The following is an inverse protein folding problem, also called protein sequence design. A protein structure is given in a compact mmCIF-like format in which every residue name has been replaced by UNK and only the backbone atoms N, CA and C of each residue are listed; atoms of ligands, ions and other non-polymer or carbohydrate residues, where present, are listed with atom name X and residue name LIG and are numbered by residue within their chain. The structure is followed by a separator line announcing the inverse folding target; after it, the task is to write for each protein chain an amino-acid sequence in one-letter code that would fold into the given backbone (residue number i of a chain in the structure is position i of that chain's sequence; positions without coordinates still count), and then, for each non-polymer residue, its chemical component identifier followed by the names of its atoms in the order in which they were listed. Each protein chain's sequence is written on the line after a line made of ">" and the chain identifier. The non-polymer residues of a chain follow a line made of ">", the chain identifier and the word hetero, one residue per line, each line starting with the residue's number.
data_IF_620041109665
#
_entry.id   IF_620041109665
#
_cell.length_a   1.000
_cell.length_b   1.000
_cell.length_c   1.000
_cell.angle_alpha   90.00
_cell.angle_beta   90.00
_cell.angle_gamma   90.00
#
_symmetry.space_group_name_H-M   'P 1'
#
loop_
_entity.id
_entity.type
_entity.pdbx_description
1 polymer ?
#
# COMPACT_ATOMS: atom_id res chain seq x y z
N UNK A 1 31.57 -18.15 -21.27
CA UNK A 1 31.09 -18.85 -19.84
C UNK A 1 29.87 -17.70 -20.02
N UNK A 2 28.54 -18.63 -20.31
CA UNK A 2 27.26 -18.36 -20.20
C UNK A 2 27.05 -17.81 -18.55
N UNK A 3 26.60 -16.82 -17.90
CA UNK A 3 26.68 -16.07 -16.65
C UNK A 3 25.49 -16.31 -16.50
N UNK A 4 25.12 -17.41 -15.31
CA UNK A 4 24.08 -17.45 -15.30
C UNK A 4 23.10 -16.22 -14.28
N UNK A 5 22.07 -15.85 -14.55
CA UNK A 5 21.20 -14.53 -14.36
C UNK A 5 21.24 -14.66 -12.72
N UNK A 6 21.33 -14.09 -11.28
CA UNK A 6 21.19 -13.94 -10.24
C UNK A 6 19.87 -14.51 -10.21
N UNK A 7 18.97 -13.90 -10.69
CA UNK A 7 17.21 -14.47 -10.50
C UNK A 7 16.97 -15.76 -10.51
N UNK A 8 17.75 -16.40 -11.76
CA UNK A 8 17.69 -17.69 -11.77
C UNK A 8 17.45 -18.56 -10.64
N UNK A 9 18.62 -18.66 -9.60
CA UNK A 9 18.28 -18.69 -8.10
C UNK A 9 17.71 -18.33 -7.40
N UNK A 10 16.05 -17.83 -7.61
CA UNK A 10 15.54 -17.52 -6.78
C UNK A 10 13.99 -18.05 -7.06
N UNK A 11 12.77 -18.02 -6.40
CA UNK A 11 11.15 -18.34 -6.70
C UNK A 11 10.93 -17.35 -7.11
N UNK A 12 10.81 -15.88 -6.35
CA UNK A 12 10.53 -14.58 -6.86
C UNK A 12 11.12 -13.37 -6.74
N UNK A 13 10.86 -12.33 -7.35
CA UNK A 13 11.45 -11.02 -7.34
C UNK A 13 10.52 -10.26 -6.10
N UNK A 14 11.03 -9.81 -4.92
CA UNK A 14 10.30 -8.61 -4.69
C UNK A 14 10.64 -7.71 -4.36
N UNK A 15 9.81 -6.32 -5.48
CA UNK A 15 10.27 -5.11 -5.98
C UNK A 15 9.90 -3.78 -5.61
N UNK A 16 10.62 -2.93 -4.94
CA UNK A 16 9.94 -1.82 -4.24
C UNK A 16 9.72 -1.00 -5.51
N UNK A 17 9.00 0.09 -5.57
CA UNK A 17 8.50 1.31 -6.45
C UNK A 17 9.51 2.49 -6.72
N UNK A 18 9.36 3.28 -5.77
CA UNK A 18 9.84 4.56 -5.87
C UNK A 18 11.13 4.63 -5.25
N UNK A 19 12.49 5.35 -6.57
CA UNK A 19 13.51 5.05 -6.60
C UNK A 19 14.09 3.70 -6.98
N UNK A 20 13.19 2.89 -7.21
CA UNK A 20 13.57 1.84 -7.78
C UNK A 20 13.24 1.13 -9.33
N UNK A 21 11.93 1.11 -9.50
CA UNK A 21 10.75 1.00 -10.63
C UNK A 21 11.08 2.61 -11.56
N UNK A 22 10.50 3.52 -10.83
CA UNK A 22 10.39 4.83 -11.25
C UNK A 22 10.55 6.07 -10.26
N UNK A 23 10.84 7.17 -11.01
CA UNK A 23 11.12 8.67 -10.08
C UNK A 23 10.32 9.59 -10.50
N UNK A 24 9.35 9.73 -9.27
CA UNK A 24 8.36 10.60 -10.16
C UNK A 24 7.69 10.11 -11.26
N UNK A 25 7.30 10.80 -11.95
CA UNK A 25 6.71 10.17 -13.90
C UNK A 25 7.47 9.44 -14.60
N UNK A 26 8.53 9.13 -14.16
CA UNK A 26 9.31 8.46 -15.48
C UNK A 26 10.18 7.23 -15.02
N UNK A 27 9.92 6.11 -15.74
CA UNK A 27 10.72 5.04 -15.49
C UNK A 27 12.27 5.14 -15.01
N UNK A 28 12.49 4.24 -14.08
CA UNK A 28 14.25 4.45 -14.05
C UNK A 28 14.78 3.81 -15.07
N UNK A 29 16.11 4.13 -16.37
CA UNK A 29 16.37 3.21 -16.97
C UNK A 29 16.44 2.37 -16.89
N UNK A 30 16.28 0.82 -17.79
CA UNK A 30 16.28 -0.57 -17.51
C UNK A 30 15.37 -1.01 -16.80
N UNK A 31 15.05 -0.50 -15.98
CA UNK A 31 14.25 -0.57 -15.00
C UNK A 31 12.91 -1.35 -15.31
N UNK A 32 11.96 -1.46 -16.41
CA UNK A 32 10.95 -2.19 -16.64
C UNK A 32 11.42 -3.35 -17.85
N UNK A 33 12.52 -3.18 -18.62
CA UNK A 33 13.40 -4.08 -19.42
C UNK A 33 13.17 -5.52 -18.41
N UNK A 34 14.06 -5.09 -17.48
CA UNK A 34 14.42 -5.90 -16.44
C UNK A 34 13.54 -6.87 -15.89
N UNK A 35 12.67 -6.18 -15.86
CA UNK A 35 11.33 -6.81 -14.66
C UNK A 35 10.70 -7.25 -15.63
N UNK A 36 10.29 -7.11 -16.84
CA UNK A 36 9.54 -7.93 -17.54
C UNK A 36 10.25 -9.39 -18.22
N UNK A 37 11.46 -9.28 -18.61
CA UNK A 37 12.38 -10.32 -18.30
C UNK A 37 12.61 -11.17 -17.71
N UNK A 38 12.88 -10.31 -16.20
CA UNK A 38 12.57 -11.75 -14.86
C UNK A 38 11.27 -12.64 -15.08
N UNK A 39 10.37 -11.96 -15.55
CA UNK A 39 9.16 -12.90 -15.97
C UNK A 39 9.10 -13.81 -16.81
N UNK A 40 9.19 -12.77 -18.16
CA UNK A 40 9.15 -13.97 -19.64
C UNK A 40 10.30 -14.73 -19.32
N UNK A 41 11.67 -14.51 -19.61
CA UNK A 41 12.68 -15.24 -20.22
C UNK A 41 13.11 -15.93 -18.94
N UNK A 42 12.60 -15.69 -17.59
CA UNK A 42 13.59 -16.57 -16.60
C UNK A 42 12.36 -17.40 -15.52
N UNK A 43 11.15 -17.08 -16.20
CA UNK A 43 9.93 -17.27 -14.94
C UNK A 43 9.81 -17.16 -13.92
N UNK A 44 10.64 -16.17 -13.53
CA UNK A 44 10.67 -15.20 -11.82
C UNK A 44 9.36 -14.42 -11.66
N UNK A 45 8.25 -14.78 -11.23
CA UNK A 45 7.73 -13.59 -10.70
C UNK A 45 8.06 -12.69 -10.04
N UNK A 46 7.41 -11.43 -10.51
CA UNK A 46 7.57 -10.14 -9.77
C UNK A 46 6.41 -9.86 -9.34
N UNK A 47 7.21 -9.15 -7.93
CA UNK A 47 5.86 -8.76 -6.48
C UNK A 47 6.58 -7.23 -6.36
N UNK A 48 5.41 -6.52 -6.59
CA UNK A 48 5.59 -4.92 -6.47
C UNK A 48 5.07 -4.70 -4.72
N UNK A 49 5.88 -4.18 -4.35
CA UNK A 49 5.98 -3.84 -2.66
C UNK A 49 6.08 -2.14 -2.62
N UNK A 50 4.66 -1.85 -2.15
CA UNK A 50 4.85 0.30 -2.00
C UNK A 50 4.57 0.07 -0.68
N UNK A 51 5.46 1.20 0.26
CA UNK A 51 5.07 1.80 1.14
C UNK A 51 4.20 3.04 1.37
N UNK A 52 3.61 3.09 -0.26
CA UNK A 52 2.52 4.73 -0.57
C UNK A 52 1.08 3.89 0.23
N UNK A 53 0.24 4.49 0.67
CA UNK A 53 -0.99 3.93 1.29
C UNK A 53 -2.18 5.09 0.32
N UNK A 54 -1.78 5.72 -0.12
CA UNK A 54 -2.54 7.29 -0.54
C UNK A 54 -3.64 6.42 -2.32
N UNK A 55 -2.52 5.23 -3.39
CA UNK A 55 -3.20 5.12 -4.20
C UNK A 55 -3.42 3.18 -3.78
N UNK A 56 -4.81 3.14 -4.69
CA UNK A 56 -5.01 2.05 -5.00
C UNK A 56 -4.07 1.22 -6.20
N UNK A 57 -4.46 -0.36 -5.86
CA UNK A 57 -3.04 -1.37 -6.41
C UNK A 57 -3.89 -1.34 -8.01
N UNK A 58 -4.59 -0.72 -8.16
CA UNK A 58 -5.09 -0.63 -9.74
C UNK A 58 -4.88 0.60 -10.13
N UNK A 59 -4.43 1.89 -9.55
CA UNK A 59 -4.04 2.77 -10.02
C UNK A 59 -2.58 2.57 -10.20
N UNK A 60 -2.08 2.05 -9.09
CA UNK A 60 -0.36 1.49 -9.17
C UNK A 60 -0.06 0.91 -10.32
N UNK A 61 -1.09 -0.22 -10.65
CA UNK A 61 -0.55 -1.28 -11.67
C UNK A 61 -0.74 -0.21 -12.99
N UNK A 62 -2.21 0.29 -13.08
CA UNK A 62 -2.18 1.18 -14.57
C UNK A 62 -1.02 2.26 -14.54
N UNK A 63 -0.50 2.86 -13.67
CA UNK A 63 0.93 3.93 -13.63
C UNK A 63 2.22 2.55 -14.07
N UNK A 64 2.73 1.70 -13.82
CA UNK A 64 3.63 0.74 -14.05
C UNK A 64 3.81 0.34 -15.42
N UNK A 65 2.02 0.22 -15.87
CA UNK A 65 1.88 -0.51 -17.37
C UNK A 65 2.13 0.87 -18.31
N UNK A 66 2.18 2.24 -17.89
CA UNK A 66 2.23 3.77 -18.59
C UNK A 66 3.95 3.35 -18.73
N UNK A 67 4.72 3.29 -17.57
CA UNK A 67 5.78 2.98 -17.84
C UNK A 67 6.27 2.00 -18.67
N UNK A 68 5.71 0.86 -19.01
CA UNK A 68 6.10 -0.18 -19.73
C UNK A 68 6.56 -1.56 -19.25
N UNK A 69 6.22 -1.54 -17.90
CA UNK A 69 5.84 -2.62 -16.84
C UNK A 69 4.81 -3.33 -17.18
N UNK A 70 5.14 -4.53 -17.66
CA UNK A 70 3.69 -5.65 -17.78
C UNK A 70 3.56 -6.00 -16.16
N UNK A 71 2.33 -5.58 -15.88
CA UNK A 71 1.49 -6.36 -14.22
C UNK A 71 0.48 -5.94 -14.42
N UNK A 72 0.18 -6.65 -13.36
CA UNK A 72 -1.27 -6.52 -13.17
C UNK A 72 -1.48 -5.99 -11.34
N UNK A 73 -2.95 -5.74 -10.63
CA UNK A 73 -2.84 -5.18 -9.02
C UNK A 73 -3.09 -6.45 -8.43
N UNK A 74 -3.13 -7.57 -8.85
CA UNK A 74 -2.85 -8.65 -7.48
C UNK A 74 -1.20 -9.14 -7.76
N UNK A 75 -0.18 -8.24 -7.93
CA UNK A 75 1.27 -7.97 -8.03
C UNK A 75 1.36 -6.87 -7.15
N UNK A 76 0.58 -6.33 -6.92
CA UNK A 76 1.17 -5.01 -5.56
C UNK A 76 0.41 -5.48 -4.35
N UNK A 77 1.36 -5.51 -3.53
CA UNK A 77 1.33 -5.33 -2.33
C UNK A 77 1.60 -3.52 -1.60
N UNK A 78 0.52 -3.22 -0.98
CA UNK A 78 1.10 -2.33 -0.27
C UNK A 78 0.79 -1.77 1.10
N UNK A 79 1.12 -0.99 1.77
CA UNK A 79 1.24 -0.55 2.77
C UNK A 79 -0.21 -1.09 3.96
N UNK A 80 -1.28 0.29 2.83
CA UNK A 80 -2.89 0.45 2.84
C UNK A 80 -3.02 -0.43 2.91
N UNK A 81 -2.82 -2.05 2.56
CA UNK A 81 -3.42 -3.57 2.37
C UNK A 81 -2.78 -4.33 3.69
N UNK A 82 -1.73 -4.32 4.12
CA UNK A 82 -1.12 -4.73 5.14
C UNK A 82 -1.60 -4.20 6.25
N UNK A 83 -1.83 -2.98 6.48
CA UNK A 83 -2.41 -1.73 7.26
C UNK A 83 -3.89 -2.58 7.97
N UNK A 84 -4.86 -2.62 7.00
CA UNK A 84 -5.85 -2.97 6.89
C UNK A 84 -6.06 -4.11 7.52
N UNK A 85 -5.43 -5.65 6.95
CA UNK A 85 -4.79 -6.84 7.15
C UNK A 85 -4.93 -6.96 8.63
N UNK A 86 -3.78 -5.88 9.51
CA UNK A 86 -3.05 -6.12 10.73
C UNK A 86 -4.57 -6.39 11.37
N UNK A 87 -5.25 -4.68 11.32
CA UNK A 87 -6.34 -4.46 11.78
C UNK A 87 -7.67 -5.84 11.82
N UNK A 88 -7.70 -6.10 10.53
CA UNK A 88 -8.97 -7.08 10.90
C UNK A 88 -8.27 -8.84 12.10
N UNK A 89 -6.92 -9.00 11.61
CA UNK A 89 -6.46 -9.68 12.81
C UNK A 89 -7.11 -9.61 13.96
N UNK A 90 -7.02 -8.19 14.94
CA UNK A 90 -6.62 -7.34 16.22
C UNK A 90 -8.19 -7.27 16.46
N UNK A 91 -9.16 -7.08 15.60
CA UNK A 91 -10.54 -6.03 16.13
C UNK A 91 -11.86 -7.50 15.43
N UNK A 92 -12.79 -7.48 15.75
CA UNK A 92 -13.90 -8.21 15.22
C UNK A 92 -14.15 -7.52 14.01
N UNK A 93 -14.69 -8.93 13.13
CA UNK A 93 -15.21 -7.93 11.96
C UNK A 93 -16.19 -7.74 12.18
N UNK A 94 -16.50 -6.77 10.98
CA UNK A 94 -17.58 -5.25 11.03
C UNK A 94 -17.32 -4.52 11.88
N UNK A 95 -15.71 -4.18 12.36
CA UNK A 95 -15.88 -3.21 13.80
C UNK A 95 -15.38 -1.81 12.74
N UNK A 96 -16.14 -0.49 13.58
CA UNK A 96 -15.51 0.68 12.86
C UNK A 96 -14.03 1.09 12.96
N UNK A 97 -13.65 1.53 12.57
CA UNK A 97 -12.28 2.13 11.90
C UNK A 97 -11.96 3.06 11.20
N UNK A 98 -11.99 4.30 12.31
CA UNK A 98 -11.53 5.91 11.92
C UNK A 98 -10.21 5.44 10.62
N UNK A 99 -10.59 6.45 9.41
CA UNK A 99 -9.60 6.38 8.72
C UNK A 99 -9.22 8.03 8.60
N UNK A 100 -8.05 8.39 8.63
CA UNK A 100 -6.90 9.80 8.68
C UNK A 100 -6.04 8.75 7.30
N UNK A 101 -6.63 9.07 6.29
CA UNK A 101 -5.95 9.01 4.67
C UNK A 101 -7.29 9.09 3.61
N UNK A 102 -6.76 8.94 2.38
CA UNK A 102 -7.46 8.91 1.78
C UNK A 102 -8.35 7.45 1.24
N UNK A 103 -9.71 7.78 0.10
CA UNK A 103 -10.46 6.70 0.28
C UNK A 103 -10.09 5.30 -0.44
N UNK A 104 -8.84 5.45 -1.07
CA UNK A 104 -8.28 4.12 -1.76
C UNK A 104 -7.70 3.18 -0.26
N UNK A 105 -7.48 3.95 0.85
CA UNK A 105 -6.93 3.10 2.06
C UNK A 105 -8.32 2.68 2.87
N UNK A 106 -9.58 3.60 2.71
CA UNK A 106 -11.06 2.94 3.05
C UNK A 106 -11.14 1.69 2.41
N UNK A 107 -11.04 1.92 1.11
CA UNK A 107 -11.64 0.21 0.39
C UNK A 107 -10.55 -0.71 0.72
N UNK A 108 -9.30 -0.15 1.48
CA UNK A 108 -8.21 -1.59 2.03
C UNK A 108 -8.93 -2.15 2.93
N UNK A 109 -9.69 -1.27 4.07
CA UNK A 109 -10.55 -1.37 5.37
C UNK A 109 -11.67 -2.72 5.28
N UNK A 110 -12.61 -1.60 4.20
CA UNK A 110 -13.73 -2.19 3.71
C UNK A 110 -13.00 -4.05 3.05
N UNK A 111 -12.42 -4.04 2.39
CA UNK A 111 -12.19 -5.10 1.59
C UNK A 111 -11.41 -6.39 3.10
N UNK A 112 -11.11 -5.58 3.81
CA UNK A 112 -10.33 -6.58 4.77
C UNK A 112 -11.79 -6.94 5.56
N UNK A 113 -12.86 -6.48 5.56
CA UNK A 113 -14.02 -7.00 6.51
C UNK A 113 -14.50 -6.10 7.70
N UNK A 114 -14.06 -5.20 7.48
CA UNK A 114 -14.58 -3.82 8.45
C UNK A 114 -15.11 -2.62 7.99
N UNK A 115 -14.95 -1.67 8.57
CA UNK A 115 -16.16 -0.48 8.83
C UNK A 115 -15.58 0.61 8.63
N UNK A 116 -15.13 1.37 7.43
CA UNK A 116 -14.71 2.34 7.34
C UNK A 116 -15.57 3.63 7.70
N UNK A 117 -15.18 4.65 8.73
CA UNK A 117 -15.92 5.60 9.27
C UNK A 117 -14.61 6.67 9.02
N UNK A 118 -15.37 8.91 9.44
CA UNK A 118 -14.83 9.11 9.12
C UNK A 118 -14.81 10.10 10.35
N UNK A 119 -15.69 10.02 11.54
CA UNK A 119 -15.56 10.60 12.79
C UNK A 119 -15.65 9.80 13.77
N UNK A 120 -15.18 10.62 15.31
CA UNK A 120 -15.31 9.73 16.41
C UNK A 120 -16.76 10.00 16.63
N UNK A 121 -17.43 10.42 16.51
CA UNK A 121 -18.75 10.37 16.78
C UNK A 121 -19.38 8.72 16.10
N UNK A 122 -18.99 8.12 15.34
CA UNK A 122 -19.55 7.21 14.87
C UNK A 122 -18.96 5.87 15.70
N UNK A 123 -17.90 5.98 16.97
CA UNK A 123 -17.81 5.11 17.43
C UNK A 123 -16.24 4.52 17.45
N UNK A 124 -15.33 4.81 16.08
CA UNK A 124 -14.83 3.62 15.77
C UNK A 124 -13.86 3.25 16.93
N UNK A 125 -13.36 1.53 16.95
CA UNK A 125 -12.65 1.06 18.00
C UNK A 125 -10.63 0.70 17.67
N UNK A 126 -10.52 1.62 16.26
CA UNK A 126 -9.25 1.72 15.90
C UNK A 126 -9.20 2.40 14.92
N UNK A 127 -8.01 3.16 14.58
CA UNK A 127 -7.86 4.13 13.87
C UNK A 127 -6.63 3.40 12.50
N UNK A 128 -6.86 3.97 11.39
CA UNK A 128 -5.71 3.99 10.71
C UNK A 128 -5.29 4.91 9.88
N UNK A 129 -4.19 5.32 10.15
CA UNK A 129 -3.10 6.53 9.05
C UNK A 129 -2.47 6.19 8.08
N UNK A 130 -3.14 6.80 6.89
CA UNK A 130 -2.15 6.61 5.87
C UNK A 130 -1.67 8.38 5.27
N UNK A 131 -0.86 8.47 4.36
CA UNK A 131 -1.24 9.86 3.55
C UNK A 131 -1.91 10.37 3.00
N UNK A 132 -2.64 11.41 3.08
CA UNK A 132 -3.16 11.67 1.98
C UNK A 132 -2.84 13.28 1.44
N UNK A 133 -2.64 14.00 1.02
CA UNK A 133 -2.06 15.29 0.33
C UNK A 133 -3.42 16.37 0.54
N UNK A 134 -4.78 15.75 0.66
CA UNK A 134 -5.70 16.73 0.84
C UNK A 134 -6.41 16.56 2.33
N UNK A 135 -5.23 15.90 3.00
CA UNK A 135 -5.93 16.42 4.62
C UNK A 135 -5.31 17.32 5.42
N UNK A 136 -7.15 17.60 6.07
CA UNK A 136 -7.08 18.77 6.32
C UNK A 136 -6.79 19.11 8.24
N UNK A 137 -6.86 19.76 9.25
CA UNK A 137 -7.64 20.52 10.62
C UNK A 137 -7.97 19.23 10.93
N UNK A 138 -9.63 19.39 10.43
CA UNK A 138 -10.66 18.33 10.73
C UNK A 138 -10.13 17.06 11.06
N UNK A 139 -9.61 16.37 9.79
CA UNK A 139 -9.03 14.46 9.50
C UNK A 139 -8.56 14.53 10.89
N UNK A 140 -7.29 15.33 11.53
CA UNK A 140 -6.61 15.22 12.72
C UNK A 140 -7.29 15.53 13.69
N UNK A 141 -8.04 16.32 13.82
CA UNK A 141 -9.05 16.46 15.08
C UNK A 141 -9.44 15.07 15.43
N UNK A 142 -10.23 14.91 14.18
CA UNK A 142 -11.17 13.24 14.48
C UNK A 142 -10.27 12.07 15.15
N UNK A 143 -9.44 12.09 14.10
CA UNK A 143 -7.91 11.09 15.19
C UNK A 143 -7.78 11.53 16.12
N UNK A 144 -7.68 13.03 16.71
CA UNK A 144 -7.12 13.13 17.99
C UNK A 144 -7.91 12.96 18.97
N UNK A 145 -9.22 13.36 18.59
CA UNK A 145 -10.46 13.02 19.80
C UNK A 145 -10.69 11.21 19.98
N UNK A 146 -10.52 10.35 18.61
CA UNK A 146 -10.40 9.44 18.48
C UNK A 146 -9.23 8.22 19.15
N UNK A 147 -8.29 8.84 19.29
CA UNK A 147 -7.02 8.47 20.47
C UNK A 147 -6.85 9.00 21.35
N UNK A 148 -8.00 9.93 21.88
CA UNK A 148 -8.08 9.84 23.90
C UNK A 148 -8.61 9.08 24.47
N UNK A 149 -9.28 7.75 23.65
CA UNK A 149 -9.24 6.95 24.29
C UNK A 149 -8.19 6.16 24.13
N UNK A 150 -7.58 5.39 25.20
CA UNK A 150 -6.50 4.37 25.41
C UNK A 150 -6.66 3.25 25.07
N UNK A 151 -8.09 2.70 24.71
CA UNK A 151 -8.06 1.22 23.99
C UNK A 151 -8.05 0.93 22.58
N UNK A 152 -8.53 2.35 21.69
CA UNK A 152 -8.81 2.74 20.64
C UNK A 152 -7.15 2.16 20.21
N UNK A 153 -7.14 0.88 19.19
CA UNK A 153 -5.76 0.27 18.52
C UNK A 153 -5.39 1.45 17.00
N UNK A 154 -4.12 1.62 17.56
CA UNK A 154 -3.54 2.78 16.06
C UNK A 154 -2.64 1.91 15.44
N UNK A 155 -3.18 2.19 13.42
CA UNK A 155 -1.73 1.48 12.84
C UNK A 155 -1.66 2.40 12.34
N UNK A 156 -0.48 2.69 11.81
CA UNK A 156 0.36 4.08 10.87
C UNK A 156 0.59 2.67 9.98
N UNK A 157 0.39 3.50 8.46
CA UNK A 157 0.38 1.96 7.47
C UNK A 157 2.45 2.93 6.54
N UNK A 158 3.07 3.45 7.55
CA UNK A 158 4.22 4.16 7.15
C UNK A 158 4.40 4.60 8.04
N UNK A 159 6.16 4.88 8.95
CA UNK A 159 6.65 5.73 9.76
C UNK A 159 7.61 6.66 8.82
N UNK A 160 7.97 5.96 7.71
CA UNK A 160 9.30 7.23 7.26
C UNK A 160 9.10 8.76 7.40
N UNK A 161 9.65 9.31 7.63
CA UNK A 161 9.63 11.01 8.28
C UNK A 161 9.83 11.38 6.27
N UNK A 162 10.07 10.84 5.25
CA UNK A 162 9.73 10.89 4.04
C UNK A 162 8.54 10.19 3.03
N UNK A 163 8.24 10.91 2.11
CA UNK A 163 7.91 9.90 1.23
C UNK A 163 8.08 10.25 -0.20
#
# INVERSE_FOLDING_TARGET
>A
MTTTALLAHYDALLSDLDGVVYAGPFAIEGAPEALNRAEEELNVPVIFVTNNASRSVESVAEHLRNLGVHTRAERIVSSAQAGAKLLAQQIPAGSKVLITGTEALADCVRDAGLEPVRTEAEGPVALIQGFDPKMGWEDLAEASYTLANPEVLWVATNTDQTI
#
